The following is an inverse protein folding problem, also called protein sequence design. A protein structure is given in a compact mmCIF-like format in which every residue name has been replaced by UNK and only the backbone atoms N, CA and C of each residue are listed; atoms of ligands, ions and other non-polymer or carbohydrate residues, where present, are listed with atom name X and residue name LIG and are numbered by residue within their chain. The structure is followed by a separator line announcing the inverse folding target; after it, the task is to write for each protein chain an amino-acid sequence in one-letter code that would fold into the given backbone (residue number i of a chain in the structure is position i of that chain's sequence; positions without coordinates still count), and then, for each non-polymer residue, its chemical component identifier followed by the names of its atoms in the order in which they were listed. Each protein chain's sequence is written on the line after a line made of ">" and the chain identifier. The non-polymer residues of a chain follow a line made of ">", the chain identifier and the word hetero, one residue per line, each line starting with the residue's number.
data_IF_219485786984
#
_entry.id   IF_219485786984
#
_cell.length_a   1.000
_cell.length_b   1.000
_cell.length_c   1.000
_cell.angle_alpha   90.00
_cell.angle_beta   90.00
_cell.angle_gamma   90.00
#
_symmetry.space_group_name_H-M   'P 1'
#
loop_
_entity.id
_entity.type
_entity.pdbx_description
1 polymer ?
#
# COMPACT_ATOMS: atom_id res chain seq x y z
N UNK A 1 -10.13 14.06 74.58
CA UNK A 1 -11.21 13.18 74.10
C UNK A 1 -11.77 13.68 72.98
N UNK A 2 -12.18 13.48 71.72
CA UNK A 2 -12.55 12.12 71.04
C UNK A 2 -11.66 11.70 69.86
N UNK A 3 -10.98 10.78 69.55
CA UNK A 3 -10.40 10.55 68.06
C UNK A 3 -11.42 9.39 67.57
N UNK A 4 -12.04 9.59 66.60
CA UNK A 4 -13.38 8.57 66.10
C UNK A 4 -12.47 8.41 64.76
N UNK A 5 -11.43 7.46 64.39
CA UNK A 5 -11.90 6.84 63.20
C UNK A 5 -13.21 7.03 61.99
N UNK A 6 -12.82 7.30 61.09
CA UNK A 6 -13.00 6.88 59.51
C UNK A 6 -12.63 6.27 58.11
N UNK A 7 -12.03 5.07 58.09
CA UNK A 7 -11.18 4.72 57.24
C UNK A 7 -12.37 5.11 56.02
N UNK A 8 -12.16 6.52 54.97
CA UNK A 8 -12.03 7.35 53.88
C UNK A 8 -11.06 5.86 53.09
N UNK A 9 -11.30 4.66 53.14
CA UNK A 9 -10.83 3.47 51.91
C UNK A 9 -11.23 3.97 50.76
N UNK A 10 -9.87 4.52 50.31
CA UNK A 10 -9.38 4.56 48.78
C UNK A 10 -10.55 4.06 47.82
N UNK A 11 -10.91 4.36 47.18
CA UNK A 11 -11.44 3.12 46.21
C UNK A 11 -10.57 3.19 44.72
N UNK A 12 -9.91 2.47 44.69
CA UNK A 12 -8.56 2.14 43.38
C UNK A 12 -10.00 1.98 42.30
N UNK A 13 -10.13 3.74 41.77
CA UNK A 13 -10.75 3.90 40.90
C UNK A 13 -9.86 3.10 39.53
N UNK A 14 -11.27 2.70 38.84
CA UNK A 14 -11.33 1.94 37.78
C UNK A 14 -10.61 3.34 36.79
N UNK A 15 -9.14 3.25 36.13
CA UNK A 15 -8.81 4.12 35.06
C UNK A 15 -9.41 4.01 33.72
N UNK A 16 -9.90 5.19 33.38
CA UNK A 16 -10.52 5.05 32.76
C UNK A 16 -9.86 4.43 30.92
N UNK A 17 -10.03 3.53 29.96
CA UNK A 17 -9.24 3.15 29.31
C UNK A 17 -9.23 4.53 28.57
N UNK A 18 -7.60 4.67 28.55
CA UNK A 18 -7.12 5.37 27.67
C UNK A 18 -7.78 7.09 27.56
N UNK A 19 -7.59 8.00 28.74
CA UNK A 19 -7.26 9.19 28.75
C UNK A 19 -6.52 9.93 27.11
N UNK A 20 -7.32 11.29 26.43
CA UNK A 20 -6.63 11.54 25.16
C UNK A 20 -5.44 12.25 25.81
N UNK A 21 -4.40 11.96 25.13
CA UNK A 21 -3.09 12.42 25.51
C UNK A 21 -2.89 14.11 24.94
N UNK A 22 -2.29 14.66 26.35
CA UNK A 22 -2.13 15.66 26.30
C UNK A 22 -0.98 16.28 25.26
N UNK A 23 -1.32 17.18 24.86
CA UNK A 23 -0.40 18.01 23.34
C UNK A 23 0.97 18.70 24.15
N UNK A 24 0.62 19.09 25.22
CA UNK A 24 1.50 19.71 26.12
C UNK A 24 2.80 18.59 26.59
N UNK A 25 2.50 17.51 26.65
CA UNK A 25 3.11 16.37 27.01
C UNK A 25 3.98 15.60 26.34
N UNK A 26 3.85 15.97 24.80
CA UNK A 26 4.16 15.39 24.07
C UNK A 26 4.15 16.45 22.29
N UNK A 27 4.90 17.56 22.50
CA UNK A 27 5.24 18.71 21.84
C UNK A 27 5.28 18.12 20.32
N UNK A 28 4.30 18.16 18.92
CA UNK A 28 4.63 17.77 18.03
C UNK A 28 5.75 18.87 17.46
N UNK A 29 7.04 18.16 16.62
CA UNK A 29 7.76 18.65 16.16
C UNK A 29 8.03 18.51 14.52
N UNK A 30 7.62 19.42 13.74
CA UNK A 30 7.44 19.43 12.36
C UNK A 30 8.29 19.16 11.93
N UNK A 31 9.11 18.35 11.46
CA UNK A 31 10.01 17.75 10.29
C UNK A 31 10.22 18.38 8.91
N UNK A 32 8.85 18.64 8.40
CA UNK A 32 8.29 19.11 7.04
C UNK A 32 7.05 20.18 7.70
N UNK A 33 7.49 21.38 6.98
CA UNK A 33 6.37 22.27 6.84
C UNK A 33 4.70 21.67 7.19
N UNK A 34 3.63 22.12 8.00
CA UNK A 34 2.40 21.54 7.73
C UNK A 34 1.48 22.26 7.02
N UNK A 35 2.42 22.69 5.33
CA UNK A 35 1.67 22.61 3.93
C UNK A 35 1.46 21.81 2.90
N UNK A 36 0.24 21.80 2.58
CA UNK A 36 -0.07 20.89 1.27
C UNK A 36 1.36 21.31 0.25
N UNK A 37 1.82 20.06 -0.53
CA UNK A 37 2.62 20.80 -1.33
C UNK A 37 1.36 20.55 -3.30
N UNK A 38 2.08 21.25 -4.40
CA UNK A 38 1.80 21.08 -5.15
C UNK A 38 1.43 19.98 -6.15
N UNK A 39 2.41 18.81 -5.54
CA UNK A 39 2.22 17.38 -5.87
C UNK A 39 1.90 16.59 -5.08
N UNK A 40 1.74 15.19 -5.89
CA UNK A 40 1.10 14.09 -4.99
C UNK A 40 2.81 13.27 -5.55
N UNK A 41 3.29 12.23 -4.42
CA UNK A 41 4.21 11.56 -5.14
C UNK A 41 3.41 10.03 -5.90
N UNK A 42 4.26 9.94 -7.18
CA UNK A 42 3.79 8.54 -7.46
C UNK A 42 4.28 7.44 -7.11
N UNK A 43 4.46 6.98 -6.42
CA UNK A 43 4.77 5.77 -5.55
C UNK A 43 4.10 4.84 -6.08
N UNK A 44 4.28 3.66 -6.93
CA UNK A 44 4.32 2.98 -7.49
C UNK A 44 4.59 1.64 -6.44
N UNK A 45 3.96 1.29 -5.85
CA UNK A 45 4.07 -0.36 -5.40
C UNK A 45 4.61 -1.78 -6.09
N UNK A 46 6.02 -1.31 -6.53
CA UNK A 46 6.32 -2.53 -7.15
C UNK A 46 7.02 -3.48 -6.32
N UNK A 47 5.34 -4.45 -6.09
CA UNK A 47 5.57 -5.33 -5.57
C UNK A 47 6.60 -6.34 -6.78
N UNK A 48 7.91 -6.30 -6.57
CA UNK A 48 8.49 -7.08 -7.28
C UNK A 48 8.60 -8.70 -7.47
N UNK A 49 7.11 -9.28 -7.18
CA UNK A 49 6.75 -10.36 -7.25
C UNK A 49 7.14 -11.01 -9.15
N UNK A 50 8.10 -12.28 -9.65
CA UNK A 50 8.13 -12.37 -10.71
C UNK A 50 7.00 -13.33 -10.67
N UNK A 51 6.40 -12.55 -12.15
CA UNK A 51 5.11 -13.01 -12.81
C UNK A 51 5.39 -15.29 -13.34
N UNK A 52 4.46 -15.97 -12.68
CA UNK A 52 4.40 -17.22 -13.08
C UNK A 52 5.04 -18.34 -12.44
N UNK A 53 5.76 -17.86 -11.22
CA UNK A 53 6.83 -18.05 -10.56
C UNK A 53 6.07 -19.84 -9.86
N UNK A 54 5.21 -19.70 -9.79
CA UNK A 54 3.86 -21.00 -9.43
C UNK A 54 4.20 -22.45 -10.55
N UNK A 55 3.21 -21.73 -11.78
CA UNK A 55 3.78 -22.41 -13.12
C UNK A 55 5.14 -22.86 -13.64
N UNK A 56 6.09 -22.62 -13.42
CA UNK A 56 7.69 -22.93 -13.57
C UNK A 56 8.08 -23.55 -12.27
N UNK A 57 7.37 -23.89 -11.09
CA UNK A 57 7.48 -24.86 -10.01
C UNK A 57 6.91 -26.14 -10.31
N UNK A 58 5.96 -25.81 -10.94
CA UNK A 58 4.64 -27.21 -11.65
C UNK A 58 5.62 -27.80 -12.42
N UNK A 59 5.59 -27.18 -13.81
CA UNK A 59 6.65 -27.38 -14.74
C UNK A 59 7.88 -28.01 -14.33
N UNK A 60 8.42 -27.93 -13.61
CA UNK A 60 9.99 -28.15 -13.31
C UNK A 60 9.89 -29.33 -12.28
N UNK A 61 8.83 -29.77 -11.49
CA UNK A 61 8.44 -31.01 -10.83
C UNK A 61 7.92 -32.25 -11.83
N UNK A 62 7.11 -31.59 -13.19
CA UNK A 62 6.84 -32.88 -14.20
C UNK A 62 7.82 -33.39 -14.55
N UNK A 63 9.18 -32.60 -15.17
CA UNK A 63 10.00 -32.26 -16.16
C UNK A 63 11.50 -33.17 -15.40
N UNK A 64 11.38 -33.24 -13.61
CA UNK A 64 11.94 -34.13 -12.95
C UNK A 64 11.41 -35.58 -12.92
N UNK A 65 10.17 -35.30 -12.76
CA UNK A 65 9.37 -37.22 -12.47
C UNK A 65 9.37 -37.97 -14.43
N UNK A 66 9.87 -37.34 -15.04
CA UNK A 66 10.19 -37.45 -16.39
C UNK A 66 11.10 -37.82 -16.85
N UNK A 67 12.15 -37.07 -16.73
CA UNK A 67 13.49 -37.23 -17.20
C UNK A 67 13.82 -35.65 -18.18
N UNK A 68 13.18 -35.41 -18.22
CA UNK A 68 12.89 -33.66 -18.58
C UNK A 68 12.28 -34.18 -19.77
N UNK A 69 11.64 -34.94 -20.49
CA UNK A 69 10.53 -35.24 -21.63
C UNK A 69 9.40 -34.53 -21.95
N UNK A 70 9.56 -33.21 -22.46
CA UNK A 70 8.72 -32.33 -22.63
C UNK A 70 7.05 -32.06 -23.15
N UNK A 71 7.55 -33.66 -23.85
CA UNK A 71 6.72 -34.67 -24.71
C UNK A 71 5.23 -35.10 -23.50
N UNK A 72 6.04 -35.68 -22.57
CA UNK A 72 4.84 -36.01 -21.45
C UNK A 72 4.67 -34.78 -20.54
N UNK A 73 5.13 -33.69 -20.15
CA UNK A 73 4.67 -32.47 -19.69
C UNK A 73 3.80 -31.39 -20.64
N UNK A 74 3.10 -31.87 -20.91
CA UNK A 74 2.64 -30.67 -21.77
C UNK A 74 1.45 -30.01 -21.53
N UNK A 75 0.78 -30.46 -20.49
CA UNK A 75 0.01 -29.69 -19.56
C UNK A 75 0.58 -28.52 -18.89
N UNK A 76 1.73 -28.94 -18.60
CA UNK A 76 2.52 -27.71 -17.51
C UNK A 76 2.68 -27.13 -18.66
N UNK A 77 3.57 -27.19 -19.88
CA UNK A 77 4.18 -25.82 -20.41
C UNK A 77 3.21 -25.45 -20.98
N UNK A 78 1.81 -25.66 -21.54
CA UNK A 78 0.24 -24.67 -22.00
C UNK A 78 0.32 -23.83 -20.61
N UNK A 79 -0.10 -24.43 -19.58
CA UNK A 79 0.14 -23.85 -18.26
C UNK A 79 0.72 -22.64 -17.91
N UNK A 80 1.71 -22.49 -17.90
CA UNK A 80 3.07 -21.57 -18.23
C UNK A 80 3.03 -20.35 -19.44
N UNK A 81 3.01 -20.93 -20.44
CA UNK A 81 2.29 -20.66 -21.43
C UNK A 81 1.06 -19.35 -21.48
N UNK A 82 0.12 -19.83 -20.96
CA UNK A 82 -1.38 -18.75 -21.06
C UNK A 82 -0.99 -17.94 -19.92
N UNK A 83 0.05 -18.46 -18.60
CA UNK A 83 0.29 -17.61 -17.17
C UNK A 83 1.46 -16.45 -18.00
N UNK A 84 2.26 -16.63 -18.98
CA UNK A 84 3.02 -15.50 -19.61
C UNK A 84 2.80 -14.91 -20.51
N UNK A 85 1.50 -15.03 -20.95
CA UNK A 85 0.90 -14.20 -21.91
C UNK A 85 -0.02 -13.29 -21.16
N UNK A 86 -0.53 -13.73 -20.26
CA UNK A 86 -1.75 -12.83 -18.94
C UNK A 86 -0.53 -11.70 -18.40
N UNK A 87 0.20 -12.38 -18.24
CA UNK A 87 1.88 -11.51 -16.96
C UNK A 87 1.70 -10.12 -18.16
N UNK A 88 2.39 -10.65 -19.95
CA UNK A 88 2.64 -9.26 -20.56
C UNK A 88 1.88 -8.43 -21.31
N UNK A 89 0.13 -9.01 -21.05
CA UNK A 89 -0.65 -8.14 -21.31
C UNK A 89 -0.89 -7.34 -19.87
N UNK A 90 -1.26 -7.59 -18.65
CA UNK A 90 -0.88 -7.01 -17.97
C UNK A 90 0.16 -5.79 -17.58
N UNK A 91 1.29 -6.17 -17.80
CA UNK A 91 2.32 -5.26 -17.62
C UNK A 91 2.31 -4.45 -18.74
N UNK A 92 1.67 -4.38 -19.97
CA UNK A 92 1.21 -3.67 -21.04
C UNK A 92 0.30 -2.58 -20.22
N UNK A 93 -0.74 -2.94 -19.86
CA UNK A 93 -1.84 -2.09 -19.34
C UNK A 93 -1.18 -1.07 -18.01
N UNK A 94 -0.59 -1.96 -17.55
CA UNK A 94 0.07 -1.12 -15.99
C UNK A 94 0.76 0.13 -16.65
N UNK A 95 1.51 -0.52 -17.80
CA UNK A 95 2.59 0.83 -18.51
C UNK A 95 1.55 1.39 -18.93
N UNK A 96 0.54 1.56 -19.74
CA UNK A 96 -0.30 2.43 -20.53
C UNK A 96 -1.12 3.17 -19.18
N UNK A 97 -1.55 2.34 -18.25
CA UNK A 97 -2.26 3.43 -16.74
C UNK A 97 -1.07 4.36 -16.42
N UNK A 98 -0.30 3.84 -16.37
CA UNK A 98 1.09 4.77 -15.25
C UNK A 98 1.81 5.74 -16.53
N UNK A 99 1.78 5.46 -17.60
CA UNK A 99 2.19 6.38 -18.53
C UNK A 99 1.47 8.26 -18.88
N UNK A 100 -0.28 7.74 -18.21
CA UNK A 100 -1.45 8.69 -18.33
C UNK A 100 -1.82 8.77 -19.54
N UNK A 101 -1.29 8.08 -20.67
CA UNK A 101 -2.12 8.14 -22.16
C UNK A 101 -3.67 7.81 -21.47
N UNK A 102 -4.02 7.14 -20.80
CA UNK A 102 -5.34 7.00 -20.34
C UNK A 102 -5.87 7.35 -19.22
N UNK A 103 -6.58 8.03 -19.78
CA UNK A 103 -7.13 8.90 -18.75
C UNK A 103 -8.26 8.14 -18.07
N UNK A 104 -8.21 8.00 -16.95
CA UNK A 104 -9.07 7.31 -15.65
C UNK A 104 -9.83 8.24 -15.29
N UNK A 105 -11.19 8.14 -15.89
CA UNK A 105 -12.48 9.17 -14.85
C UNK A 105 -13.08 8.31 -13.90
N UNK A 106 -13.55 9.09 -13.05
CA UNK A 106 -14.54 9.10 -11.70
C UNK A 106 -13.11 9.37 -10.84
N UNK A 107 -13.57 8.45 -9.75
CA UNK A 107 -12.54 8.77 -7.95
C UNK A 107 -11.00 8.29 -8.28
N UNK A 108 -10.84 7.53 -9.07
CA UNK A 108 -9.64 6.76 -8.38
C UNK A 108 -8.36 7.85 -10.07
N UNK A 109 -7.93 8.62 -9.51
CA UNK A 109 -7.12 9.22 -10.42
C UNK A 109 -5.64 8.94 -10.46
N UNK A 110 -4.82 9.02 -11.63
CA UNK A 110 -3.70 8.51 -11.62
C UNK A 110 -2.61 9.79 -11.31
N UNK A 111 -1.72 9.50 -10.28
CA UNK A 111 -0.67 10.40 -9.49
C UNK A 111 0.17 11.73 -10.90
N UNK A 112 -0.05 11.35 -11.91
CA UNK A 112 -0.10 11.89 -13.20
C UNK A 112 -1.30 12.91 -13.46
N UNK A 113 -2.04 12.44 -13.58
CA UNK A 113 -3.33 13.15 -13.74
C UNK A 113 -3.63 14.44 -12.75
N UNK A 114 -4.00 13.76 -11.46
CA UNK A 114 -3.84 14.55 -10.10
C UNK A 114 -2.71 15.73 -10.38
N UNK A 115 -1.00 15.41 -10.18
CA UNK A 115 -0.49 16.54 -10.63
C UNK A 115 -0.52 17.50 -11.57
N UNK A 116 -1.45 17.05 -13.25
CA UNK A 116 -1.50 18.25 -13.91
C UNK A 116 -2.92 18.99 -13.34
N UNK A 117 -3.58 18.25 -12.78
CA UNK A 117 -4.70 19.09 -12.02
C UNK A 117 -4.18 19.97 -11.23
N UNK A 118 -3.22 19.85 -9.99
CA UNK A 118 -2.84 20.68 -9.09
C UNK A 118 -2.19 21.51 -9.73
N UNK A 119 -1.10 21.45 -10.83
CA UNK A 119 -0.63 22.54 -10.59
C UNK A 119 -1.48 23.78 -11.87
N UNK A 120 -3.00 23.15 -12.42
CA UNK A 120 -3.72 24.52 -12.63
C UNK A 120 -4.16 25.11 -11.51
N UNK A 121 -4.23 24.33 -10.16
CA UNK A 121 -4.93 25.44 -9.53
C UNK A 121 -3.92 25.10 -8.49
N UNK A 122 -2.99 25.87 -8.03
CA UNK A 122 -2.15 26.16 -7.14
C UNK A 122 -2.79 26.67 -5.84
N UNK A 123 -2.20 26.42 -4.41
CA UNK A 123 -2.72 26.41 -3.62
C UNK A 123 -1.68 27.67 -3.10
N UNK A 124 -2.59 29.15 -2.41
CA UNK A 124 -2.40 29.78 -2.03
C UNK A 124 -1.57 29.64 -0.53
N UNK A 125 -0.26 29.89 -0.53
CA UNK A 125 0.14 29.63 0.79
C UNK A 125 -0.23 30.55 1.84
N UNK A 126 -1.12 30.75 2.64
CA UNK A 126 -1.18 31.51 3.81
C UNK A 126 0.01 31.50 4.35
N UNK A 127 0.58 32.37 4.59
CA UNK A 127 1.79 32.02 5.55
C UNK A 127 1.56 32.68 6.77
N UNK A 128 1.26 32.23 7.60
CA UNK A 128 1.19 32.30 9.48
C UNK A 128 2.16 32.42 9.60
#
# INVERSE_FOLDING_TARGET
>A
MRLTRSLLRYVRGNKPARAPQNENKVPFQAILPLKLRERVSGKVDSVDTVPCLQELSILFAAMKDHDFDEKLCKKEIEALKKAHEIAEVQKKEDKARNSGLVVSTGRKLTSLQLNRYLKRFPLKVQEK
#
